data_IF_956511339622
#
_entry.id   IF_956511339622
#
_cell.length_a   1.000
_cell.length_b   1.000
_cell.length_c   1.000
_cell.angle_alpha   90.00
_cell.angle_beta   90.00
_cell.angle_gamma   90.00
#
_symmetry.space_group_name_H-M   'P 1'
#
loop_
_entity.id
_entity.type
_entity.pdbx_description
1 polymer ?
#
# COMPACT_ATOMS: atom_id res chain seq x y z
N UNK A 1 -14.87 25.10 11.31
CA UNK A 1 -15.12 24.87 12.88
C UNK A 1 -14.40 23.35 14.01
N UNK A 2 -13.38 23.93 14.38
CA UNK A 2 -12.49 22.62 14.55
C UNK A 2 -13.11 21.46 15.48
N UNK A 3 -13.45 20.52 15.18
CA UNK A 3 -13.81 19.58 15.55
C UNK A 3 -13.02 19.01 16.60
N UNK A 4 -14.00 18.55 17.78
CA UNK A 4 -12.89 17.98 19.04
C UNK A 4 -13.97 16.60 19.24
N UNK A 5 -12.84 15.47 19.45
CA UNK A 5 -12.99 14.13 19.75
C UNK A 5 -12.42 13.86 20.89
N UNK A 6 -13.20 12.82 21.61
CA UNK A 6 -13.16 11.86 22.22
C UNK A 6 -12.08 10.91 22.97
N UNK A 7 -11.42 11.22 23.30
CA UNK A 7 -9.32 10.18 24.09
C UNK A 7 -10.38 9.29 24.48
N UNK A 8 -9.90 7.82 24.03
CA UNK A 8 -10.27 6.69 24.59
C UNK A 8 -9.32 6.24 25.60
N UNK A 9 -9.52 5.16 26.51
CA UNK A 9 -8.29 4.56 27.32
C UNK A 9 -8.19 3.21 26.56
N UNK A 10 -7.32 2.59 27.45
CA UNK A 10 -6.77 0.94 26.71
C UNK A 10 -8.56 -0.08 26.70
N UNK A 11 -9.31 0.48 27.89
CA UNK A 11 -10.20 -0.26 28.35
C UNK A 11 -11.40 0.43 27.79
N UNK A 12 -11.32 1.67 26.36
CA UNK A 12 -12.50 1.91 25.29
C UNK A 12 -13.40 2.88 26.40
N UNK A 13 -13.03 3.35 27.10
CA UNK A 13 -13.71 4.70 27.99
C UNK A 13 -13.25 5.50 28.10
N UNK A 14 -14.37 6.96 27.51
CA UNK A 14 -13.69 8.13 27.47
C UNK A 14 -13.13 9.17 28.70
N UNK A 15 -11.66 9.72 28.31
CA UNK A 15 -10.96 9.94 29.27
C UNK A 15 -11.07 11.73 29.07
N UNK A 16 -10.73 11.88 27.64
CA UNK A 16 -10.40 13.16 27.84
C UNK A 16 -11.49 13.75 26.26
N UNK A 17 -10.94 15.09 26.32
CA UNK A 17 -11.67 15.56 24.82
C UNK A 17 -10.10 16.60 24.22
N UNK A 18 -10.23 16.44 22.78
CA UNK A 18 -8.68 17.11 22.50
C UNK A 18 -9.64 17.43 20.83
N UNK A 19 -9.13 18.72 20.47
CA UNK A 19 -9.37 19.68 19.29
C UNK A 19 -8.82 18.92 18.47
N UNK A 20 -8.95 18.30 16.89
CA UNK A 20 -8.34 18.03 16.05
C UNK A 20 -7.43 18.99 15.46
N UNK A 21 -6.60 18.79 14.78
CA UNK A 21 -5.84 19.48 13.78
C UNK A 21 -6.68 20.65 12.51
N UNK A 22 -6.38 21.19 11.94
CA UNK A 22 -7.13 21.39 10.64
C UNK A 22 -6.40 20.35 9.06
N UNK A 23 -5.63 19.56 9.45
CA UNK A 23 -5.70 18.71 8.53
C UNK A 23 -6.51 17.95 7.79
N UNK A 24 -7.35 17.49 9.42
CA UNK A 24 -8.44 16.25 9.30
C UNK A 24 -9.98 17.62 8.18
N UNK A 25 -9.72 18.32 7.96
CA UNK A 25 -11.07 19.19 7.48
C UNK A 25 -10.23 19.85 6.11
N UNK A 26 -9.16 19.10 5.94
CA UNK A 26 -8.81 19.22 4.27
C UNK A 26 -9.47 18.60 3.56
N UNK A 27 -10.32 19.12 1.96
CA UNK A 27 -10.86 18.47 1.12
C UNK A 27 -10.43 17.06 0.22
N UNK A 28 -11.43 16.49 0.41
CA UNK A 28 -10.75 14.27 -0.31
C UNK A 28 -10.73 14.75 -1.71
N UNK A 29 -9.72 14.40 -1.71
CA UNK A 29 -9.21 14.69 -3.18
C UNK A 29 -8.73 12.97 -4.11
N UNK A 30 -9.37 12.58 -4.41
CA UNK A 30 -9.40 10.99 -4.46
C UNK A 30 -7.93 10.89 -5.88
N UNK A 31 -8.40 11.84 -6.59
CA UNK A 31 -6.99 11.97 -7.65
C UNK A 31 -5.43 12.04 -7.43
N UNK A 32 -5.40 13.39 -6.49
CA UNK A 32 -3.81 13.24 -5.99
C UNK A 32 -3.63 11.96 -5.22
N UNK A 33 -4.45 11.94 -3.99
CA UNK A 33 -3.93 10.20 -3.27
C UNK A 33 -3.86 9.56 -4.41
N UNK A 34 -4.77 9.38 -5.23
CA UNK A 34 -4.61 8.21 -6.58
C UNK A 34 -2.61 7.86 -7.30
N UNK A 35 -2.12 9.33 -7.55
CA UNK A 35 -1.03 9.84 -8.30
C UNK A 35 -0.39 9.64 -7.38
N UNK A 36 -0.40 9.66 -6.15
CA UNK A 36 0.73 9.97 -4.98
C UNK A 36 0.93 8.33 -4.88
N UNK A 37 0.20 7.88 -4.44
CA UNK A 37 0.10 6.14 -4.42
C UNK A 37 1.00 5.43 -5.59
N UNK A 38 0.71 5.73 -6.66
CA UNK A 38 0.74 5.11 -7.54
C UNK A 38 2.32 5.36 -7.69
N UNK A 39 2.80 6.73 -7.51
CA UNK A 39 4.41 6.83 -7.18
C UNK A 39 5.09 6.48 -6.54
N UNK A 40 4.48 6.27 -4.99
CA UNK A 40 5.23 5.74 -3.94
C UNK A 40 5.33 4.15 -4.88
N UNK A 41 4.38 3.75 -4.80
CA UNK A 41 4.67 2.17 -5.47
C UNK A 41 4.86 1.83 -6.39
N UNK A 42 5.81 2.69 -7.66
CA UNK A 42 6.07 2.01 -8.36
C UNK A 42 8.10 2.45 -7.94
N UNK A 43 8.64 2.89 -6.84
CA UNK A 43 9.36 3.09 -6.43
C UNK A 43 10.00 1.61 -6.28
N UNK A 44 8.63 0.94 -5.51
CA UNK A 44 9.58 -0.26 -5.15
C UNK A 44 9.49 -1.80 -6.73
N UNK A 45 9.25 -1.21 -7.56
CA UNK A 45 8.92 -2.16 -8.88
C UNK A 45 10.76 -2.55 -9.09
N UNK A 46 10.55 -3.99 -9.25
CA UNK A 46 12.12 -4.15 -9.89
C UNK A 46 12.36 -4.13 -10.90
N UNK A 47 13.54 -3.50 -11.45
CA UNK A 47 14.07 -3.70 -12.93
C UNK A 47 13.67 -5.03 -13.61
N UNK A 48 12.99 -5.23 -14.58
CA UNK A 48 13.15 -6.21 -15.18
C UNK A 48 13.84 -6.69 -16.76
N UNK A 49 14.05 -7.41 -17.81
CA UNK A 49 14.68 -7.68 -19.21
C UNK A 49 14.73 -9.14 -19.73
N UNK A 50 14.64 -9.74 -20.47
CA UNK A 50 15.42 -10.38 -20.97
C UNK A 50 16.64 -10.73 -21.23
N UNK A 51 17.40 -11.45 -21.35
CA UNK A 51 18.48 -11.76 -22.14
C UNK A 51 18.76 -11.06 -23.66
N UNK A 52 20.02 -9.96 -23.65
CA UNK A 52 19.79 -9.54 -24.89
C UNK A 52 19.91 -10.03 -26.19
N UNK A 53 20.40 -11.25 -26.04
CA UNK A 53 20.59 -12.25 -27.12
C UNK A 53 19.49 -13.33 -27.22
N UNK A 54 18.65 -13.75 -25.93
CA UNK A 54 17.28 -14.43 -26.07
C UNK A 54 16.63 -14.57 -27.55
N UNK A 55 16.78 -15.98 -28.32
CA UNK A 55 16.22 -16.19 -29.81
C UNK A 55 17.39 -16.17 -30.55
N UNK A 56 18.15 -15.32 -30.32
CA UNK A 56 19.50 -14.41 -31.29
C UNK A 56 20.35 -15.10 -31.70
N UNK A 57 20.97 -16.38 -30.43
CA UNK A 57 22.09 -17.68 -30.87
C UNK A 57 21.96 -18.12 -32.12
N UNK A 58 22.09 -18.38 -33.04
CA UNK A 58 21.44 -18.97 -34.46
C UNK A 58 22.66 -18.49 -35.53
N UNK A 59 23.16 -19.57 -36.23
CA UNK A 59 23.76 -19.21 -37.69
C UNK A 59 22.39 -19.14 -38.78
N UNK A 60 21.00 -18.70 -38.18
CA UNK A 60 20.13 -18.58 -39.21
C UNK A 60 19.83 -17.45 -40.25
N UNK A 61 20.01 -17.63 -41.66
CA UNK A 61 19.58 -16.82 -42.62
C UNK A 61 18.79 -17.01 -43.55
N UNK A 62 18.21 -16.49 -44.36
CA UNK A 62 16.86 -16.44 -45.27
C UNK A 62 17.87 -17.25 -46.37
N UNK A 63 17.02 -17.81 -47.09
CA UNK A 63 17.34 -18.75 -48.08
C UNK A 63 16.77 -17.78 -49.67
N UNK A 64 16.13 -16.80 -49.69
CA UNK A 64 15.65 -16.31 -50.77
C UNK A 64 14.31 -16.59 -51.13
N UNK A 65 14.11 -16.50 -52.51
CA UNK A 65 12.68 -16.82 -53.35
C UNK A 65 12.83 -17.78 -54.16
N UNK A 66 12.16 -18.47 -55.05
CA UNK A 66 12.13 -19.46 -55.71
C UNK A 66 12.13 -20.66 -55.11
N UNK A 67 11.74 -21.17 -54.05
CA UNK A 67 12.40 -22.29 -52.92
C UNK A 67 10.64 -22.67 -52.64
N UNK A 68 9.73 -22.22 -52.77
CA UNK A 68 8.38 -22.83 -52.66
C UNK A 68 8.20 -22.19 -51.10
N UNK A 69 8.73 -21.89 -50.40
CA UNK A 69 8.91 -21.71 -49.11
C UNK A 69 9.11 -20.31 -48.67
N UNK A 70 8.66 -20.04 -47.20
CA UNK A 70 8.55 -18.62 -46.77
C UNK A 70 10.08 -17.79 -46.73
N UNK A 71 10.26 -16.81 -46.56
CA UNK A 71 11.45 -15.99 -46.32
C UNK A 71 12.01 -15.81 -45.13
N UNK A 72 11.34 -16.82 -44.05
CA UNK A 72 12.17 -16.85 -42.56
C UNK A 72 13.22 -16.91 -42.68
N UNK A 73 14.20 -16.66 -42.01
CA UNK A 73 15.75 -16.84 -41.62
C UNK A 73 15.53 -18.71 -41.20
N UNK A 74 16.40 -19.57 -41.52
CA UNK A 74 16.37 -21.09 -41.60
C UNK A 74 17.75 -21.31 -41.03
N UNK A 75 17.88 -22.22 -40.27
CA UNK A 75 19.03 -23.02 -39.54
C UNK A 75 20.09 -23.56 -40.40
N UNK A 76 21.25 -23.44 -40.46
CA UNK A 76 21.80 -24.28 -41.28
C UNK A 76 21.98 -25.55 -41.01
N UNK A 77 21.76 -26.22 -41.98
CA UNK A 77 21.75 -27.73 -41.95
C UNK A 77 20.70 -28.82 -42.39
N UNK A 78 20.50 -30.22 -42.29
CA UNK A 78 19.38 -30.40 -43.09
C UNK A 78 17.81 -30.45 -42.31
N UNK A 79 18.00 -29.91 -41.04
CA UNK A 79 16.57 -29.85 -40.43
C UNK A 79 16.04 -28.19 -40.89
N UNK A 80 16.96 -27.51 -41.33
CA UNK A 80 15.83 -26.09 -42.01
C UNK A 80 15.30 -25.52 -41.40
N UNK A 81 15.10 -25.79 -39.71
CA UNK A 81 14.01 -25.37 -38.71
C UNK A 81 14.08 -23.61 -38.88
N UNK A 82 13.14 -22.73 -39.10
CA UNK A 82 13.08 -21.42 -39.04
C UNK A 82 13.55 -20.97 -37.94
N UNK A 83 14.26 -20.02 -37.47
CA UNK A 83 14.55 -19.48 -36.40
C UNK A 83 14.49 -17.79 -36.39
N UNK A 84 15.49 -17.24 -35.46
CA UNK A 84 15.95 -15.94 -35.08
C UNK A 84 14.44 -14.72 -35.35
N UNK A 85 13.81 -15.13 -36.13
CA UNK A 85 11.77 -14.25 -36.18
C UNK A 85 11.19 -14.58 -35.34
N UNK A 86 10.24 -13.22 -34.62
CA UNK A 86 9.84 -13.39 -33.54
C UNK A 86 8.47 -14.58 -33.87
N UNK A 87 8.06 -14.73 -35.24
CA UNK A 87 7.04 -15.85 -35.54
C UNK A 87 7.35 -17.06 -35.47
N UNK A 88 8.48 -17.26 -35.07
CA UNK A 88 9.46 -18.75 -34.64
C UNK A 88 9.60 -19.47 -33.76
N UNK A 89 8.89 -20.43 -33.43
CA UNK A 89 8.97 -21.11 -32.36
C UNK A 89 10.79 -21.29 -32.00
N UNK A 90 11.75 -20.43 -30.21
CA UNK A 90 12.67 -20.13 -30.25
C UNK A 90 13.06 -19.09 -30.95
N UNK A 91 12.35 -18.25 -31.47
CA UNK A 91 12.88 -17.20 -32.41
C UNK A 91 13.12 -15.91 -31.25
N UNK A 92 13.67 -15.11 -31.86
CA UNK A 92 13.75 -13.70 -30.77
C UNK A 92 12.35 -12.85 -30.67
N UNK A 93 12.22 -12.28 -29.28
CA UNK A 93 11.17 -11.71 -29.11
C UNK A 93 11.08 -10.16 -29.92
N UNK A 94 9.63 -9.20 -30.46
CA UNK A 94 10.07 -8.61 -30.90
C UNK A 94 9.77 -7.56 -29.75
N UNK A 95 10.29 -6.38 -29.27
CA UNK A 95 10.72 -5.41 -28.29
C UNK A 95 10.53 -5.93 -26.97
N UNK A 96 11.64 -6.90 -26.74
CA UNK A 96 11.06 -7.42 -25.34
C UNK A 96 11.77 -6.64 -24.23
N UNK A 97 10.84 -6.73 -22.68
CA UNK A 97 11.62 -5.44 -21.97
C UNK A 97 12.43 -5.73 -22.03
N UNK A 98 13.00 -4.50 -21.14
CA UNK A 98 14.49 -3.88 -21.28
C UNK A 98 14.47 -3.85 -19.69
N UNK A 99 15.79 -3.93 -18.96
CA UNK A 99 15.93 -3.26 -17.72
C UNK A 99 15.93 -1.89 -17.68
N UNK A 100 16.43 -1.37 -18.83
CA UNK A 100 16.70 0.36 -18.52
C UNK A 100 15.30 1.24 -18.95
N UNK A 101 14.27 0.17 -19.15
CA UNK A 101 12.84 1.27 -18.77
C UNK A 101 13.03 1.75 -17.48
N UNK A 102 12.45 2.85 -17.37
CA UNK A 102 12.05 4.08 -16.83
C UNK A 102 11.02 3.43 -15.78
N UNK A 103 11.15 3.00 -15.01
CA UNK A 103 9.88 2.24 -14.10
C UNK A 103 9.17 3.36 -13.13
N UNK A 104 10.76 3.99 -12.39
CA UNK A 104 9.77 4.23 -11.39
C UNK A 104 8.88 6.33 -11.67
N UNK A 105 7.61 6.88 -11.04
CA UNK A 105 7.07 7.92 -11.78
C UNK A 105 7.64 8.89 -10.04
N UNK A 106 7.85 9.71 -11.40
CA UNK A 106 8.38 11.04 -10.16
C UNK A 106 7.13 12.03 -10.06
N UNK A 107 7.16 12.26 -8.39
CA UNK A 107 6.50 13.23 -8.28
C UNK A 107 6.26 14.59 -6.98
N UNK A 108 5.74 15.97 -7.18
CA UNK A 108 6.34 17.11 -6.43
C UNK A 108 6.07 16.91 -4.91
N UNK A 109 6.96 17.02 -4.60
CA UNK A 109 7.01 17.42 -2.97
C UNK A 109 5.60 18.08 -2.71
N UNK A 110 5.05 19.29 -3.16
CA UNK A 110 3.74 19.59 -2.63
C UNK A 110 2.70 18.36 -2.80
N UNK A 111 2.91 18.06 -3.84
CA UNK A 111 1.93 17.49 -4.26
C UNK A 111 1.53 16.21 -3.41
N UNK A 112 2.40 15.77 -3.29
CA UNK A 112 2.72 14.34 -2.55
C UNK A 112 2.34 14.98 -1.01
N UNK A 113 2.34 15.91 -0.11
CA UNK A 113 2.33 16.50 0.97
C UNK A 113 0.65 16.44 1.21
N UNK A 114 -0.12 16.90 0.12
CA UNK A 114 -1.80 17.61 -0.85
C UNK A 114 -2.58 16.23 -0.31
N UNK A 115 -1.69 14.87 -0.40
CA UNK A 115 -2.26 13.92 -0.64
C UNK A 115 -2.24 13.40 0.64
N UNK A 116 -1.23 13.41 1.25
CA UNK A 116 -1.15 13.18 2.35
C UNK A 116 -2.23 13.70 3.43
N UNK A 117 -2.37 14.95 3.43
CA UNK A 117 -2.97 15.33 4.23
C UNK A 117 -4.67 15.10 3.78
N UNK A 118 -4.86 14.81 2.78
CA UNK A 118 -6.25 13.74 1.99
C UNK A 118 -6.57 12.91 2.60
N UNK A 119 -5.77 12.21 2.32
CA UNK A 119 -5.79 10.89 2.82
C UNK A 119 -6.02 10.61 4.42
N UNK A 120 -4.93 11.76 5.43
CA UNK A 120 -5.76 12.26 6.81
C UNK A 120 -7.18 11.88 6.62
N UNK A 121 -7.62 13.18 5.89
CA UNK A 121 -9.17 13.67 6.35
C UNK A 121 -9.94 12.81 5.91
N UNK A 122 -9.62 12.04 5.18
CA UNK A 122 -10.22 10.93 4.52
C UNK A 122 -10.52 9.55 5.56
N UNK A 123 -9.88 9.70 6.68
CA UNK A 123 -10.02 8.54 7.79
C UNK A 123 -10.39 9.03 8.89
N UNK A 124 -11.41 10.62 9.07
CA UNK A 124 -12.13 11.37 9.62
C UNK A 124 -13.49 11.08 9.55
N UNK A 125 -13.57 10.72 8.08
CA UNK A 125 -14.89 10.34 7.72
C UNK A 125 -15.57 8.99 7.99
N UNK A 126 -16.65 8.90 8.98
CA UNK A 126 -17.31 7.72 8.69
C UNK A 126 -17.67 6.94 7.93
N UNK A 127 -18.47 7.53 7.13
CA UNK A 127 -18.40 7.22 5.64
C UNK A 127 -17.66 6.81 4.64
N UNK A 128 -16.66 7.10 4.36
CA UNK A 128 -15.37 6.91 3.73
C UNK A 128 -15.03 5.84 4.26
N UNK A 129 -14.63 5.80 5.62
CA UNK A 129 -14.06 4.37 6.15
C UNK A 129 -15.30 3.23 5.86
N UNK A 130 -16.14 3.56 6.42
CA UNK A 130 -17.56 2.36 5.64
C UNK A 130 -17.35 1.86 4.12
N UNK A 131 -17.47 3.18 3.44
CA UNK A 131 -17.26 2.63 1.66
C UNK A 131 -16.30 1.76 1.22
N UNK A 132 -15.34 2.07 2.30
CA UNK A 132 -14.12 1.30 1.90
C UNK A 132 -14.17 0.08 1.98
N UNK A 133 -14.83 -0.64 3.06
CA UNK A 133 -15.29 -1.98 3.22
C UNK A 133 -14.72 -2.50 5.20
N UNK A 134 -14.55 -1.01 5.78
CA UNK A 134 -14.39 -1.66 7.06
C UNK A 134 -15.70 -1.81 7.75
N UNK A 135 -15.70 -2.37 9.30
CA UNK A 135 -16.35 -2.66 9.86
C UNK A 135 -16.56 -1.77 11.25
N UNK A 136 -17.14 -0.60 10.79
CA UNK A 136 -17.24 0.50 11.80
C UNK A 136 -18.55 0.62 12.74
N UNK A 137 -19.45 0.12 12.82
CA UNK A 137 -20.56 -0.48 13.45
C UNK A 137 -20.31 -0.31 15.35
N UNK A 138 -19.31 -1.64 15.45
CA UNK A 138 -18.83 -1.46 16.80
C UNK A 138 -18.00 0.05 17.62
N UNK A 139 -17.45 0.70 16.54
CA UNK A 139 -16.61 1.77 16.93
C UNK A 139 -17.08 2.99 17.39
N UNK A 140 -16.55 3.68 18.68
CA UNK A 140 -17.46 4.26 19.13
C UNK A 140 -17.13 6.00 18.43
N UNK A 141 -15.98 6.23 17.84
CA UNK A 141 -16.01 7.31 17.23
C UNK A 141 -14.55 7.25 16.56
N UNK A 142 -15.04 7.85 15.17
CA UNK A 142 -13.69 8.22 14.04
C UNK A 142 -13.89 9.70 13.85
N UNK A 143 -12.44 9.90 13.53
CA UNK A 143 -10.88 9.25 14.18
C UNK A 143 -11.30 8.87 15.75
N UNK A 144 -10.82 7.24 15.74
CA UNK A 144 -10.66 6.83 16.60
C UNK A 144 -9.08 7.33 17.41
N UNK A 145 -9.37 7.91 18.73
CA UNK A 145 -8.05 8.31 19.29
C UNK A 145 -7.81 7.32 20.68
N UNK A 146 -6.77 7.16 20.95
CA UNK A 146 -5.87 6.94 22.42
C UNK A 146 -5.32 6.85 23.02
N UNK A 147 -5.01 7.10 24.38
CA UNK A 147 -4.20 7.11 24.88
C UNK A 147 -2.46 6.43 24.79
N UNK A 148 -1.25 7.56 25.42
CA UNK A 148 -0.18 7.00 24.62
C UNK A 148 0.31 6.21 25.23
N UNK A 149 -0.34 5.19 26.10
CA UNK A 149 0.02 4.05 27.19
C UNK A 149 0.18 2.93 25.95
N UNK A 150 -0.70 3.07 24.97
CA UNK A 150 -0.53 1.81 23.88
C UNK A 150 0.54 1.95 23.13
N UNK A 151 1.66 2.49 23.32
CA UNK A 151 2.84 2.80 22.68
C UNK A 151 3.80 2.05 22.67
N UNK A 152 3.33 1.63 24.79
CA UNK A 152 4.18 1.26 25.44
C UNK A 152 3.94 -0.51 25.92
N UNK A 153 2.82 -1.43 25.05
CA UNK A 153 2.23 -2.70 24.93
C UNK A 153 3.02 -3.16 24.53
N UNK A 154 3.92 -4.48 25.26
CA UNK A 154 4.69 -5.35 24.50
C UNK A 154 4.16 -6.70 23.95
N UNK A 155 3.50 -6.70 24.58
CA UNK A 155 2.53 -8.58 24.64
C UNK A 155 1.67 -8.38 23.47
N UNK A 156 1.61 -8.98 22.38
CA UNK A 156 0.09 -9.26 21.69
C UNK A 156 -0.80 -9.72 21.76
N UNK A 157 -1.05 -10.10 23.14
CA UNK A 157 -2.08 -10.72 24.08
C UNK A 157 -2.92 -9.18 24.69
N UNK A 158 -2.32 -8.71 24.97
CA UNK A 158 -2.70 -7.41 25.35
C UNK A 158 -2.97 -6.23 24.02
N UNK A 159 -2.63 -5.84 23.67
CA UNK A 159 -3.02 -5.04 21.95
C UNK A 159 -4.11 -5.60 21.60
N UNK A 160 -4.83 -7.57 20.99
CA UNK A 160 -5.81 -8.16 20.66
C UNK A 160 -6.78 -7.50 21.66
N UNK A 161 -6.78 -7.88 23.24
CA UNK A 161 -7.70 -7.42 23.96
C UNK A 161 -8.33 -5.80 23.95
N UNK A 162 -7.17 -4.95 24.10
CA UNK A 162 -7.32 -3.68 23.58
C UNK A 162 -8.27 -3.35 22.29
N UNK A 163 -8.05 -3.74 21.34
CA UNK A 163 -8.32 -3.47 19.94
C UNK A 163 -9.81 -4.53 20.04
N UNK A 164 -10.24 -5.57 20.92
CA UNK A 164 -11.51 -5.80 21.48
C UNK A 164 -12.27 -4.89 21.89
N UNK A 165 -11.89 -4.04 23.20
CA UNK A 165 -12.48 -3.28 23.89
C UNK A 165 -12.76 -2.20 23.15
N UNK A 166 -11.87 -1.22 22.06
CA UNK A 166 -12.53 -0.78 21.60
C UNK A 166 -13.04 -0.64 20.03
N UNK A 167 -13.45 -1.86 20.36
CA UNK A 167 -14.87 -2.06 19.41
C UNK A 167 -13.89 -2.62 18.07
N UNK A 168 -13.11 -2.64 17.68
CA UNK A 168 -12.50 -2.86 16.71
C UNK A 168 -12.87 -4.47 15.46
N UNK A 169 -13.07 -5.38 16.59
CA UNK A 169 -13.28 -6.65 16.37
C UNK A 169 -13.70 -6.89 15.30
N UNK A 170 -14.97 -6.63 14.74
CA UNK A 170 -15.77 -6.93 13.14
C UNK A 170 -14.80 -6.74 12.61
N UNK A 171 -13.77 -5.95 12.09
CA UNK A 171 -12.64 -5.46 11.60
C UNK A 171 -11.31 -6.81 11.36
N UNK A 172 -10.96 -6.83 12.51
CA UNK A 172 -9.94 -7.75 12.74
C UNK A 172 -10.83 -9.52 12.24
N UNK A 173 -12.39 -9.87 12.55
CA UNK A 173 -12.37 -10.85 11.99
C UNK A 173 -12.67 -11.01 10.79
N UNK A 174 -12.85 -9.88 9.97
CA UNK A 174 -13.32 -9.82 8.49
C UNK A 174 -11.89 -9.92 7.81
N UNK A 175 -10.42 -9.37 8.55
CA UNK A 175 -9.29 -9.54 7.82
C UNK A 175 -8.93 -11.44 8.09
N UNK A 176 -8.94 -11.65 9.52
CA UNK A 176 -8.61 -13.51 9.59
C UNK A 176 -9.30 -13.87 8.31
N UNK A 177 -10.76 -14.07 8.50
CA UNK A 177 -11.39 -14.86 7.24
C UNK A 177 -10.96 -14.33 5.81
N UNK A 178 -10.69 -13.16 5.55
CA UNK A 178 -10.27 -12.56 4.28
C UNK A 178 -8.97 -13.23 3.72
N UNK A 179 -8.39 -14.32 4.89
CA UNK A 179 -6.64 -14.98 4.26
C UNK A 179 -7.06 -16.00 3.31
N UNK A 180 -7.03 -15.97 2.06
CA UNK A 180 -7.04 -17.31 1.20
C UNK A 180 -5.67 -17.17 0.22
N UNK A 181 -5.34 -18.32 -0.31
CA UNK A 181 -4.74 -18.63 -1.35
C UNK A 181 -4.79 -17.72 -2.52
N UNK A 182 -3.66 -16.91 -3.28
CA UNK A 182 -3.53 -16.24 -4.26
C UNK A 182 -4.00 -16.28 -5.58
N UNK A 183 -5.03 -16.40 -6.43
CA UNK A 183 -5.43 -17.06 -7.43
C UNK A 183 -4.25 -16.11 -8.48
N UNK A 184 -3.89 -16.93 -9.68
CA UNK A 184 -2.67 -17.16 -10.73
C UNK A 184 -1.64 -17.78 -10.37
N UNK A 185 -0.78 -16.97 -11.00
CA UNK A 185 0.81 -17.01 -11.33
C UNK A 185 1.77 -16.58 -10.13
N UNK A 186 1.07 -15.58 -9.42
CA UNK A 186 1.84 -15.01 -8.42
C UNK A 186 1.94 -15.99 -6.66
N UNK A 187 1.30 -17.07 -6.70
CA UNK A 187 1.18 -17.83 -5.69
C UNK A 187 2.81 -18.76 -5.93
N UNK A 188 3.42 -19.21 -7.02
CA UNK A 188 4.50 -19.72 -7.72
C UNK A 188 5.95 -18.61 -7.81
N UNK A 189 5.60 -17.66 -7.10
CA UNK A 189 6.48 -16.21 -7.38
C UNK A 189 6.77 -16.07 -5.24
N UNK A 190 6.68 -16.54 -4.16
CA UNK A 190 6.63 -15.74 -3.63
C UNK A 190 5.34 -15.31 -1.97
N UNK A 191 4.47 -14.81 -3.54
CA UNK A 191 3.15 -14.15 -2.80
C UNK A 191 1.88 -15.06 -3.06
N UNK A 192 1.87 -16.51 -2.19
CA UNK A 192 1.42 -16.96 -1.75
C UNK A 192 -0.13 -16.64 -0.93
N UNK A 193 -0.24 -15.80 -0.24
CA UNK A 193 -0.83 -15.68 1.00
C UNK A 193 -1.37 -14.08 0.28
N UNK A 194 -3.26 -13.95 0.52
CA UNK A 194 -3.82 -12.73 -0.03
C UNK A 194 -5.17 -12.33 1.15
N UNK A 195 -4.50 -10.85 1.69
CA UNK A 195 -5.62 -11.29 2.95
C UNK A 195 -6.01 -9.58 2.87
N UNK A 196 -7.46 -8.98 3.65
CA UNK A 196 -7.69 -7.78 3.29
C UNK A 196 -6.64 -6.81 4.31
N UNK A 197 -6.86 -5.63 3.61
CA UNK A 197 -6.34 -4.04 4.85
C UNK A 197 -6.83 -4.38 6.01
N UNK A 198 -6.69 -4.26 7.18
CA UNK A 198 -7.41 -3.99 8.35
C UNK A 198 -6.67 -2.48 9.62
N UNK A 199 -6.85 -2.67 10.51
CA UNK A 199 -6.66 -1.12 11.10
C UNK A 199 -5.44 -1.31 10.66
N UNK A 200 -5.00 0.58 10.98
CA UNK A 200 -3.75 1.47 10.92
C UNK A 200 -3.51 2.03 12.45
N UNK A 201 -2.57 1.55 13.09
CA UNK A 201 -2.29 2.42 14.04
C UNK A 201 -0.98 3.29 13.81
N UNK A 202 -1.99 5.07 14.34
CA UNK A 202 -0.68 5.60 14.22
C UNK A 202 0.00 5.86 15.50
N UNK A 203 1.32 5.78 16.00
CA UNK A 203 1.73 6.50 17.13
C UNK A 203 3.11 7.15 16.72
N UNK A 204 3.03 8.58 17.72
CA UNK A 204 4.21 9.45 18.12
C UNK A 204 5.70 8.54 18.05
N UNK A 205 6.08 7.67 18.58
CA UNK A 205 7.49 6.77 18.90
C UNK A 205 6.91 5.13 19.27
N UNK A 206 8.14 4.01 18.17
CA UNK A 206 7.53 2.83 18.96
C UNK A 206 7.83 2.66 20.18
N UNK A 207 7.32 1.97 21.35
CA UNK A 207 7.85 1.91 22.37
C UNK A 207 7.81 0.45 22.68
N UNK A 208 7.92 -0.48 21.70
CA UNK A 208 7.81 -1.97 21.29
C UNK A 208 6.33 -2.52 21.44
N UNK A 209 4.89 -1.33 20.40
CA UNK A 209 4.11 -1.61 20.02
C UNK A 209 4.08 -2.14 18.48
N UNK A 210 5.14 -1.69 17.71
CA UNK A 210 5.43 -2.47 15.93
C UNK A 210 5.92 -3.97 16.76
N UNK A 211 6.37 -4.49 17.24
CA UNK A 211 6.44 -6.11 17.80
C UNK A 211 5.57 -6.51 18.12
N UNK A 212 5.05 -5.95 19.29
CA UNK A 212 3.93 -6.41 19.88
C UNK A 212 2.16 -6.87 18.71
N UNK A 213 1.83 -5.50 17.79
CA UNK A 213 1.24 -5.80 16.65
C UNK A 213 1.49 -6.38 15.54
N UNK A 214 2.36 -6.65 15.30
CA UNK A 214 3.07 -7.38 14.04
C UNK A 214 2.46 -8.68 14.06
N UNK A 215 2.46 -9.63 15.00
CA UNK A 215 1.87 -10.57 14.25
C UNK A 215 0.03 -10.93 14.40
N UNK A 216 -0.75 -9.94 14.64
CA UNK A 216 -1.95 -9.54 14.10
C UNK A 216 -2.11 -9.64 12.62
N UNK A 217 -3.65 -9.99 12.09
CA UNK A 217 -3.48 -10.38 10.50
C UNK A 217 -3.95 -8.99 10.26
N UNK A 218 -3.23 -8.08 9.31
CA UNK A 218 -4.10 -6.98 9.10
C UNK A 218 -4.01 -5.68 9.65
N UNK A 219 -3.42 -5.60 11.16
CA UNK A 219 -2.91 -4.66 11.65
C UNK A 219 -1.53 -4.36 11.47
N UNK A 220 -1.26 -3.02 10.64
CA UNK A 220 -0.30 -2.32 11.09
C UNK A 220 -0.14 -0.99 11.79
N UNK A 221 1.60 -1.35 12.11
CA UNK A 221 1.82 0.20 12.99
C UNK A 221 2.68 1.01 12.53
N UNK A 222 2.34 2.12 12.67
CA UNK A 222 3.32 3.43 11.82
C UNK A 222 3.39 4.36 12.64
N UNK A 223 4.91 4.85 12.43
CA UNK A 223 5.05 6.46 13.55
C UNK A 223 4.65 7.66 12.54
N UNK A 224 4.21 8.50 13.29
CA UNK A 224 3.80 9.61 12.04
C UNK A 224 4.65 10.35 11.37
N UNK A 225 5.99 10.34 11.95
CA UNK A 225 6.71 10.66 10.93
C UNK A 225 6.87 10.52 9.69
N UNK A 226 6.84 8.67 9.69
CA UNK A 226 6.89 7.82 8.60
C UNK A 226 5.63 7.40 7.37
N UNK A 227 4.58 8.15 7.92
CA UNK A 227 3.29 8.52 7.57
C UNK A 227 3.48 8.49 5.99
N UNK A 228 2.72 7.85 5.27
CA UNK A 228 3.02 8.10 3.70
C UNK A 228 1.27 7.45 3.31
N UNK A 229 0.86 8.49 1.96
CA UNK A 229 -0.50 8.21 1.80
C UNK A 229 -1.01 6.94 1.43
N UNK A 230 0.07 5.96 1.08
CA UNK A 230 0.04 4.58 0.70
C UNK A 230 -0.77 3.72 1.95
N UNK A 231 -0.44 4.48 2.93
CA UNK A 231 -0.40 3.31 4.07
C UNK A 231 -1.85 3.49 3.89
N UNK A 232 -2.01 5.14 4.61
CA UNK A 232 -3.66 5.62 4.79
C UNK A 232 -4.35 5.37 3.93
N UNK A 233 -3.91 5.15 2.41
CA UNK A 233 -4.90 5.11 1.47
C UNK A 233 -4.51 3.77 0.43
N UNK A 234 -4.32 2.86 0.80
CA UNK A 234 -3.69 1.55 0.31
C UNK A 234 -5.10 0.42 -0.44
N UNK A 235 -4.17 0.57 -1.77
CA UNK A 235 -4.57 0.39 -2.92
C UNK A 235 -5.42 1.48 -3.84
N UNK A 236 -5.18 2.74 -3.34
CA UNK A 236 -5.30 4.26 -4.03
C UNK A 236 -6.92 4.34 -3.63
N UNK A 237 -7.36 3.78 -2.37
CA UNK A 237 -9.41 3.81 -2.10
C UNK A 237 -8.93 4.49 -0.51
N UNK A 238 -9.29 5.79 -0.36
CA UNK A 238 -8.79 6.48 0.75
C UNK A 238 -10.20 5.88 1.95
N UNK A 239 -10.01 6.47 3.29
CA UNK A 239 -10.76 6.18 4.50
C UNK A 239 -10.48 4.68 4.86
N UNK A 240 -8.78 4.77 5.48
CA UNK A 240 -8.61 3.34 6.02
C UNK A 240 -8.91 3.43 7.60
N UNK A 241 -9.46 2.22 7.96
CA UNK A 241 -9.38 2.53 9.67
C UNK A 241 -8.56 3.03 10.19
N UNK A 242 -8.13 4.16 11.30
CA UNK A 242 -6.62 4.38 11.67
C UNK A 242 -7.13 4.83 13.18
N UNK A 243 -6.18 4.59 13.90
CA UNK A 243 -6.08 4.48 15.62
C UNK A 243 -4.81 5.42 15.94
N UNK A 244 -5.39 6.86 16.65
CA UNK A 244 -3.95 7.47 16.47
C UNK A 244 -4.08 7.41 17.90
N UNK A 245 -2.49 7.48 18.62
CA UNK A 245 -2.33 8.54 20.07
C UNK A 245 -2.62 9.79 19.50
N UNK A 246 -3.12 9.73 21.43
CA UNK A 246 -2.59 11.28 21.49
C UNK A 246 -1.68 12.11 21.14
N UNK A 247 -0.53 11.58 21.42
CA UNK A 247 0.61 11.91 20.79
C UNK A 247 0.98 12.52 19.15
N UNK A 248 0.45 11.32 18.65
CA UNK A 248 0.41 10.96 17.47
C UNK A 248 -0.20 12.49 16.80
N UNK A 249 -1.66 12.82 16.75
CA UNK A 249 -2.35 13.92 16.80
C UNK A 249 -1.35 15.42 17.26
N UNK A 250 -0.55 15.25 18.56
CA UNK A 250 0.10 16.49 18.73
C UNK A 250 1.31 16.54 18.15
N UNK A 251 1.76 15.71 17.67
CA UNK A 251 3.22 15.94 16.44
C UNK A 251 2.99 16.04 15.01
N UNK A 252 1.78 15.33 14.22
CA UNK A 252 1.15 16.07 13.33
C UNK A 252 0.66 17.32 13.53
N UNK A 253 0.13 17.74 14.25
CA UNK A 253 -0.18 19.70 14.49
C UNK A 253 1.14 20.04 14.27
N UNK A 254 1.84 20.04 15.18
CA UNK A 254 3.83 20.42 15.17
C UNK A 254 4.14 20.60 13.85
N UNK A 255 4.50 19.38 13.17
CA UNK A 255 4.50 19.14 12.00
C UNK A 255 4.26 20.07 10.56
N UNK A 256 2.75 20.50 10.50
CA UNK A 256 2.36 20.79 9.55
C UNK A 256 1.21 22.00 9.84
N UNK A 257 1.07 22.22 11.00
CA UNK A 257 0.12 23.81 11.42
C UNK A 257 1.02 24.61 12.13
N UNK A 258 2.25 24.45 12.90
CA UNK A 258 3.25 25.34 13.33
C UNK A 258 3.61 25.80 13.36
N UNK A 259 4.19 25.10 11.74
CA UNK A 259 5.47 25.40 10.93
C UNK A 259 5.22 26.68 9.57
N UNK A 260 4.38 27.54 10.03
CA UNK A 260 3.85 28.30 9.09
C UNK A 260 4.72 29.54 10.14
N UNK A 261 5.61 29.54 10.28
CA UNK A 261 6.15 30.33 11.25
C UNK A 261 8.06 30.39 10.70
N UNK A 262 8.20 30.32 9.40
CA UNK A 262 9.61 30.55 9.06
C UNK A 262 9.48 30.51 7.52
#
# INVERSE_FOLDING_TARGET
>A
MAKTVKVFDLDGKPVEKMTLPPIFETPIRPDVIKRAVLAIQSNRFQPKGRDPMAGKRTTAESRGVGLGLARIPRVKGPTARAAFAPGTVGGRLAHPPTPEKKIVKKIPKKEKRLALFSAIAATASKETVASRGHVVEGVPQIPLVVVDELEGLKKTKDVEETLIKLGVLGDLYRVRESTKVRAGKGKLRGRRIKQAVGPLIVVAEDRGIGEAARNIPGVDVVPVKELNAEILAPGTHPGRLTIWTKGAIEALDKMYCKGEAA
#
